data_IF_177031149462
#
_entry.id   IF_177031149462
#
_cell.length_a   1.000
_cell.length_b   1.000
_cell.length_c   1.000
_cell.angle_alpha   90.00
_cell.angle_beta   90.00
_cell.angle_gamma   90.00
#
_symmetry.space_group_name_H-M   'P 1'
#
loop_
_entity.id
_entity.type
_entity.pdbx_description
1 polymer ?
#
# COMPACT_ATOMS: atom_id res chain seq x y z
N UNK A 1 -35.04 -12.54 -6.03
CA UNK A 1 -34.11 -11.70 -5.67
C UNK A 1 -32.67 -12.15 -4.76
N UNK A 2 -31.91 -11.94 -5.63
CA UNK A 2 -30.59 -12.52 -4.86
C UNK A 2 -30.17 -11.82 -3.64
N UNK A 3 -29.60 -12.62 -2.78
CA UNK A 3 -29.67 -11.81 -1.44
C UNK A 3 -27.86 -10.92 -1.27
N UNK A 4 -28.44 -10.08 -0.89
CA UNK A 4 -27.27 -8.70 -0.98
C UNK A 4 -26.07 -9.32 0.29
N UNK A 5 -25.15 -10.00 -0.11
CA UNK A 5 -24.30 -10.21 0.75
C UNK A 5 -23.32 -8.97 1.45
N UNK A 6 -23.32 -8.23 2.36
CA UNK A 6 -21.68 -7.33 2.62
C UNK A 6 -20.94 -7.77 2.53
N UNK A 7 -20.01 -6.87 1.56
CA UNK A 7 -18.30 -7.64 1.90
C UNK A 7 -17.86 -7.95 2.88
N UNK A 8 -16.98 -9.00 3.16
CA UNK A 8 -16.40 -9.36 4.29
C UNK A 8 -15.08 -8.66 4.53
N UNK A 9 -15.49 -7.53 6.07
CA UNK A 9 -13.69 -6.75 6.09
C UNK A 9 -12.78 -7.57 6.58
N UNK A 10 -12.18 -7.67 5.55
CA UNK A 10 -10.24 -8.42 6.46
C UNK A 10 -9.67 -8.05 6.78
N UNK A 11 -9.05 -8.15 7.89
CA UNK A 11 -7.82 -7.66 8.93
C UNK A 11 -6.71 -8.05 8.72
N UNK A 12 -6.06 -8.91 7.51
CA UNK A 12 -5.09 -9.27 6.94
C UNK A 12 -5.41 -9.67 5.89
N UNK A 13 -4.15 -10.05 4.70
CA UNK A 13 -4.00 -10.53 3.71
C UNK A 13 -3.73 -9.32 2.39
N UNK A 14 -4.07 -9.85 1.26
CA UNK A 14 -3.35 -8.92 0.07
C UNK A 14 -4.91 -8.13 0.17
N UNK A 15 -4.77 -6.85 -0.46
CA UNK A 15 -6.00 -6.15 -0.10
C UNK A 15 -6.56 -5.19 1.07
N UNK A 16 -5.56 -5.58 2.22
CA UNK A 16 -6.11 -4.93 2.88
C UNK A 16 -5.34 -3.84 3.35
N UNK A 17 -4.04 -4.11 2.96
CA UNK A 17 -2.93 -2.34 2.86
C UNK A 17 -3.16 -2.18 1.78
N UNK A 18 -3.05 -0.82 1.91
CA UNK A 18 -3.18 0.41 0.88
C UNK A 18 -2.59 1.27 0.86
N UNK A 19 -1.92 1.81 0.06
CA UNK A 19 -1.31 2.81 -0.64
C UNK A 19 -1.92 4.16 0.12
N UNK A 20 -0.66 5.30 1.31
CA UNK A 20 -1.57 6.23 1.85
C UNK A 20 -1.45 7.16 0.55
N UNK A 21 -0.82 7.26 -0.31
CA UNK A 21 -0.61 8.21 -1.51
C UNK A 21 -1.59 7.71 -2.77
N UNK A 22 -1.81 7.02 -3.29
CA UNK A 22 -2.02 6.78 -4.38
C UNK A 22 -3.58 5.77 -4.34
N UNK A 23 -3.83 5.16 -2.94
CA UNK A 23 -4.79 4.26 -2.35
C UNK A 23 -4.66 2.88 -3.15
N UNK A 24 -4.07 2.94 -3.82
CA UNK A 24 -3.49 0.94 -4.35
C UNK A 24 -3.49 0.21 -3.84
N UNK A 25 -3.59 -0.72 -3.69
CA UNK A 25 -3.42 -2.21 -3.29
C UNK A 25 -2.08 -2.93 -3.37
N UNK A 26 -1.89 -2.72 -4.67
CA UNK A 26 -0.67 -3.25 -5.55
C UNK A 26 0.41 -2.47 -4.85
N UNK A 27 0.99 -4.08 -4.43
CA UNK A 27 3.02 -3.51 -3.87
C UNK A 27 3.17 -2.62 -3.23
N UNK A 28 2.10 -2.51 -1.74
CA UNK A 28 2.14 -1.57 -0.99
C UNK A 28 3.45 -2.33 -0.07
N UNK A 29 4.31 -1.53 0.39
CA UNK A 29 5.84 -1.61 1.02
C UNK A 29 5.52 -1.26 2.63
N UNK A 30 5.14 -1.83 3.33
CA UNK A 30 4.63 -2.29 4.57
C UNK A 30 5.84 -1.84 5.50
N UNK A 31 7.41 -2.22 5.26
CA UNK A 31 8.29 -2.22 6.44
C UNK A 31 8.02 -0.63 6.39
N UNK A 32 8.77 -0.68 7.26
CA UNK A 32 9.32 0.84 8.29
C UNK A 32 7.85 1.45 8.61
N UNK A 33 6.72 1.29 8.58
CA UNK A 33 5.37 1.72 8.59
C UNK A 33 5.52 2.93 7.84
N UNK A 34 5.82 2.72 6.65
CA UNK A 34 6.09 3.26 4.84
C UNK A 34 4.38 3.49 4.82
N UNK A 35 3.62 2.41 4.43
CA UNK A 35 2.44 2.05 3.71
C UNK A 35 2.57 2.86 2.28
N UNK A 36 3.59 2.54 1.51
CA UNK A 36 3.32 3.52 0.08
C UNK A 36 3.31 2.64 -0.70
N UNK A 37 2.88 2.31 -2.44
CA UNK A 37 3.15 1.57 -3.19
C UNK A 37 4.31 1.55 -3.77
N UNK A 38 4.59 0.59 -4.72
CA UNK A 38 6.39 0.87 -5.33
C UNK A 38 6.78 2.09 -5.94
N UNK A 39 5.93 2.75 -6.58
CA UNK A 39 5.39 3.64 -7.94
C UNK A 39 6.09 4.93 -6.79
N UNK A 40 4.92 5.23 -5.74
CA UNK A 40 4.86 6.39 -4.98
C UNK A 40 6.01 6.30 -4.49
N UNK A 41 6.69 5.07 -3.34
CA UNK A 41 8.36 5.39 -3.00
C UNK A 41 9.40 5.66 -3.67
N UNK A 42 9.31 5.09 -4.70
CA UNK A 42 10.31 5.56 -5.89
C UNK A 42 10.35 6.92 -6.09
N UNK A 43 9.28 8.16 -5.80
CA UNK A 43 8.76 9.50 -6.16
C UNK A 43 9.60 9.69 -4.76
N UNK A 44 8.98 9.99 -3.69
CA UNK A 44 9.27 10.44 -2.28
C UNK A 44 10.54 9.51 -1.43
N UNK A 45 11.43 8.74 -2.30
CA UNK A 45 12.34 7.99 -1.64
C UNK A 45 13.32 9.06 -1.15
N UNK A 46 13.79 9.78 -2.14
CA UNK A 46 14.65 10.77 -2.27
C UNK A 46 14.83 11.89 -0.91
N UNK A 47 13.86 12.46 -1.13
CA UNK A 47 12.92 13.11 0.12
C UNK A 47 12.43 12.43 1.63
N UNK A 48 12.43 11.73 1.39
CA UNK A 48 12.89 10.48 2.64
C UNK A 48 13.92 10.46 3.32
N UNK A 49 15.20 10.94 2.52
CA UNK A 49 16.63 10.82 3.11
C UNK A 49 17.00 9.54 2.27
N UNK A 50 16.36 8.34 1.67
CA UNK A 50 17.11 7.36 1.10
C UNK A 50 17.89 7.87 0.34
N UNK A 51 18.97 7.25 -0.28
CA UNK A 51 20.57 7.21 -0.94
C UNK A 51 20.60 5.84 -1.59
N UNK A 52 20.60 5.94 -2.98
CA UNK A 52 21.07 4.48 -3.58
C UNK A 52 22.48 4.66 -3.62
N UNK A 53 23.24 3.68 -2.85
CA UNK A 53 24.35 3.41 -2.82
C UNK A 53 25.18 2.64 -3.79
N UNK A 54 24.57 1.70 -4.70
CA UNK A 54 25.23 1.00 -5.82
C UNK A 54 23.69 0.96 -6.44
#
# INVERSE_FOLDING_TARGET
MGKYRRPLVRKYGRGVQVCRRCGSRDAVIQKYGLYLCRQCFREVALQLGFRKYS
#
